data_IF_768615125406
#
_entry.id   IF_768615125406
#
_cell.length_a   1.000
_cell.length_b   1.000
_cell.length_c   1.000
_cell.angle_alpha   90.00
_cell.angle_beta   90.00
_cell.angle_gamma   90.00
#
_symmetry.space_group_name_H-M   'P 1'
#
loop_
_entity.id
_entity.type
_entity.pdbx_description
1 polymer ?
#
# COMPACT_ATOMS: atom_id res chain seq x y z
N UNK A 1 18.13 -18.01 8.60
CA UNK A 1 17.42 -17.36 7.50
C UNK A 1 16.12 -16.95 7.64
N UNK A 2 15.47 -16.61 8.54
CA UNK A 2 14.46 -16.89 8.68
C UNK A 2 13.48 -16.39 7.62
N UNK A 3 12.96 -17.31 6.36
CA UNK A 3 12.06 -17.17 5.10
C UNK A 3 11.27 -16.35 4.81
N UNK A 4 11.36 -15.23 4.38
CA UNK A 4 10.04 -14.09 3.65
C UNK A 4 8.93 -15.25 3.72
N UNK A 5 7.80 -15.23 4.20
CA UNK A 5 6.39 -15.88 3.95
C UNK A 5 6.40 -15.05 2.46
N UNK A 6 5.91 -16.23 1.42
CA UNK A 6 5.62 -16.06 0.47
C UNK A 6 4.26 -15.00 -0.21
N UNK A 7 3.63 -15.36 1.09
CA UNK A 7 2.37 -14.24 0.99
C UNK A 7 2.67 -12.92 1.28
N UNK A 8 3.75 -12.51 2.48
CA UNK A 8 4.28 -11.19 2.23
C UNK A 8 5.22 -10.56 0.48
N UNK A 9 5.67 -11.61 0.37
CA UNK A 9 6.19 -11.08 -1.63
C UNK A 9 5.26 -11.31 -2.27
N UNK A 10 3.98 -11.79 -2.12
CA UNK A 10 2.83 -11.30 -2.93
C UNK A 10 2.35 -10.32 -2.60
N UNK A 11 2.29 -9.80 -1.53
CA UNK A 11 1.68 -8.35 -1.16
C UNK A 11 2.89 -7.63 -1.65
N UNK A 12 3.60 -7.56 -1.71
CA UNK A 12 4.41 -6.73 -2.16
C UNK A 12 4.47 -6.16 -3.62
N UNK A 13 4.32 -7.29 -4.07
CA UNK A 13 4.26 -7.27 -5.43
C UNK A 13 3.24 -6.61 -6.26
N UNK A 14 2.21 -6.93 -5.70
CA UNK A 14 0.73 -6.71 -5.90
C UNK A 14 0.85 -4.79 -5.68
N UNK A 15 0.89 -4.79 -4.48
CA UNK A 15 1.42 -2.77 -4.52
C UNK A 15 2.20 -2.49 -5.06
N UNK A 16 3.14 -3.17 -5.83
CA UNK A 16 4.55 -2.95 -6.73
C UNK A 16 3.31 -2.52 -8.01
N UNK A 17 2.95 -3.65 -8.56
CA UNK A 17 1.80 -3.56 -9.87
C UNK A 17 0.74 -2.27 -9.61
N UNK A 18 0.44 -2.16 -8.73
CA UNK A 18 -0.60 -1.04 -8.36
C UNK A 18 0.55 0.71 -8.61
N UNK A 19 1.33 0.77 -7.71
CA UNK A 19 1.89 1.53 -8.02
C UNK A 19 2.32 1.87 -9.49
N UNK A 20 2.90 0.71 -10.50
CA UNK A 20 3.37 0.84 -11.33
C UNK A 20 2.23 1.65 -12.68
N UNK A 21 0.35 0.65 -12.27
CA UNK A 21 -0.62 1.25 -13.19
C UNK A 21 -0.57 3.02 -12.54
N UNK A 22 -0.53 3.40 -11.52
CA UNK A 22 -0.54 4.88 -11.34
C UNK A 22 0.39 5.29 -11.99
N UNK A 23 1.28 4.64 -12.00
CA UNK A 23 2.79 5.94 -12.59
C UNK A 23 2.56 5.86 -14.29
N UNK A 24 1.63 4.13 -14.71
CA UNK A 24 1.41 4.98 -16.36
C UNK A 24 0.28 5.09 -16.76
N UNK A 25 -0.50 5.53 -15.45
CA UNK A 25 -1.53 6.66 -15.62
C UNK A 25 -1.56 8.09 -15.80
N UNK A 26 -1.05 8.13 -15.12
CA UNK A 26 0.05 9.45 -14.77
C UNK A 26 0.64 9.92 -15.69
N UNK A 27 1.69 9.23 -16.28
CA UNK A 27 2.37 9.25 -18.14
C UNK A 27 1.19 9.54 -18.97
N UNK A 28 0.25 8.75 -19.11
CA UNK A 28 -0.54 8.92 -20.14
C UNK A 28 -1.27 10.02 -20.34
N UNK A 29 -1.55 10.57 -19.21
CA UNK A 29 -2.90 11.66 -19.09
C UNK A 29 -1.61 12.66 -19.17
N UNK A 30 -0.37 12.63 -19.10
CA UNK A 30 0.50 14.19 -18.92
C UNK A 30 1.21 14.14 -20.41
N UNK A 31 1.02 12.87 -21.68
CA UNK A 31 1.38 13.02 -22.66
C UNK A 31 0.03 13.32 -23.68
N UNK A 32 -1.01 13.50 -23.01
CA UNK A 32 -2.12 13.47 -23.44
C UNK A 32 -3.02 12.80 -24.20
N UNK A 33 -2.81 11.08 -23.94
CA UNK A 33 -3.32 10.20 -24.32
C UNK A 33 -4.58 9.51 -24.30
N UNK A 34 -5.04 10.07 -23.44
CA UNK A 34 -6.45 9.46 -22.67
C UNK A 34 -7.74 10.37 -23.28
N UNK A 35 -8.23 9.54 -24.60
CA UNK A 35 -9.21 10.35 -25.50
C UNK A 35 -10.59 10.17 -24.34
N UNK A 36 -11.17 11.48 -24.55
CA UNK A 36 -12.32 12.10 -23.70
C UNK A 36 -12.05 12.70 -22.39
N UNK A 37 -11.07 12.76 -22.34
CA UNK A 37 -10.27 13.73 -20.59
C UNK A 37 -10.81 14.81 -21.09
N UNK A 38 -11.29 15.76 -19.92
CA UNK A 38 -12.10 17.09 -19.92
C UNK A 38 -11.09 17.70 -20.96
N UNK A 39 -11.41 18.68 -21.82
CA UNK A 39 -10.82 19.92 -22.30
C UNK A 39 -9.79 21.31 -21.62
N UNK A 40 -9.68 21.13 -20.54
CA UNK A 40 -9.24 21.97 -19.52
C UNK A 40 -8.05 21.47 -19.24
N UNK A 41 -6.58 22.01 -19.98
CA UNK A 41 -5.73 21.59 -19.41
C UNK A 41 -5.09 21.76 -18.00
N UNK A 42 -6.03 22.42 -17.03
CA UNK A 42 -5.39 22.31 -15.75
C UNK A 42 -5.86 21.39 -14.99
N UNK A 43 -7.09 20.70 -15.33
CA UNK A 43 -7.32 19.72 -14.73
C UNK A 43 -6.74 18.62 -14.87
N UNK A 44 -6.02 18.05 -16.17
CA UNK A 44 -4.99 17.09 -16.62
C UNK A 44 -3.85 16.65 -16.28
N UNK A 45 -3.41 18.43 -15.78
CA UNK A 45 -2.12 18.07 -14.61
C UNK A 45 -2.19 17.70 -13.79
N UNK A 46 -3.32 18.13 -13.21
CA UNK A 46 -3.95 17.87 -11.71
C UNK A 46 -3.77 16.46 -11.55
N UNK A 47 -4.62 15.98 -12.32
CA UNK A 47 -5.26 14.02 -12.47
C UNK A 47 -3.50 13.30 -12.77
N UNK A 48 -2.99 14.20 -13.79
CA UNK A 48 -1.37 13.62 -13.81
C UNK A 48 -0.59 13.63 -12.78
N UNK A 49 -0.41 14.74 -12.12
CA UNK A 49 0.48 14.75 -10.88
C UNK A 49 0.16 14.10 -9.62
N UNK A 50 -1.52 13.57 -9.81
CA UNK A 50 -1.93 13.08 -8.05
C UNK A 50 -1.66 11.59 -8.73
N UNK A 51 -1.83 11.09 -9.63
CA UNK A 51 -1.56 9.83 -10.47
C UNK A 51 -0.03 9.39 -10.12
N UNK A 52 0.76 10.24 -10.24
CA UNK A 52 2.34 10.00 -9.76
C UNK A 52 2.41 9.88 -8.74
N UNK A 53 1.77 10.77 -7.93
CA UNK A 53 2.45 10.90 -6.15
C UNK A 53 1.38 9.85 -5.38
N UNK A 54 0.25 9.32 -6.45
CA UNK A 54 -0.13 8.26 -5.52
C UNK A 54 1.15 7.10 -5.98
N UNK A 55 1.61 6.85 -7.22
CA UNK A 55 2.41 6.08 -7.20
C UNK A 55 3.55 6.24 -6.40
N UNK A 56 4.36 7.11 -6.00
CA UNK A 56 5.48 7.19 -5.12
C UNK A 56 4.91 6.94 -4.05
N UNK A 57 4.16 7.09 -3.34
CA UNK A 57 3.47 6.84 -1.84
C UNK A 57 3.08 5.30 -2.07
N UNK A 58 2.89 4.76 -2.95
CA UNK A 58 3.02 3.04 -2.95
C UNK A 58 4.27 2.72 -3.22
N UNK A 59 5.20 3.25 -3.80
CA UNK A 59 6.70 2.70 -3.80
C UNK A 59 7.20 3.21 -2.17
N UNK A 60 7.16 4.42 -1.25
CA UNK A 60 7.57 4.96 -0.36
C UNK A 60 6.70 3.00 0.71
N UNK A 61 5.14 2.91 0.60
CA UNK A 61 5.26 2.11 1.47
C UNK A 61 5.80 0.95 1.30
N UNK A 62 5.71 0.38 -0.10
CA UNK A 62 6.42 -1.07 -0.40
C UNK A 62 7.44 -0.97 0.24
N UNK A 63 8.51 -0.21 0.12
CA UNK A 63 9.57 0.06 0.58
C UNK A 63 9.93 -0.11 2.18
N UNK A 64 9.00 0.41 2.92
CA UNK A 64 8.73 1.06 4.54
C UNK A 64 8.07 -0.32 5.05
N UNK A 65 7.64 -1.06 4.69
CA UNK A 65 6.55 -2.08 4.52
C UNK A 65 8.10 -3.14 4.37
N UNK A 66 8.61 -3.44 3.63
CA UNK A 66 9.72 -4.28 3.86
C UNK A 66 10.69 -4.38 4.81
N UNK A 67 10.87 -3.08 5.32
CA UNK A 67 11.91 -2.40 6.54
C UNK A 67 10.48 -3.54 8.05
N UNK A 68 9.77 -3.99 7.73
CA UNK A 68 8.63 -4.67 8.84
C UNK A 68 8.10 -3.33 10.08
N UNK A 69 8.44 -2.27 9.18
CA UNK A 69 7.39 -0.92 10.29
C UNK A 69 6.20 -1.20 10.47
N UNK A 70 5.68 -1.35 11.93
CA UNK A 70 3.95 -1.01 12.25
C UNK A 70 3.63 0.16 11.31
N UNK A 71 4.14 1.41 11.31
CA UNK A 71 3.38 2.12 11.29
C UNK A 71 2.94 2.46 10.00
N UNK A 72 4.25 1.29 8.71
CA UNK A 72 3.78 1.33 7.47
C UNK A 72 2.99 0.51 7.15
N UNK A 73 2.61 -0.54 8.31
CA UNK A 73 1.83 -1.60 8.20
C UNK A 73 0.33 -0.79 8.52
N UNK A 74 0.00 0.06 9.10
CA UNK A 74 -1.57 0.80 9.74
C UNK A 74 -1.72 1.84 7.97
N UNK A 75 -0.15 2.55 7.54
CA UNK A 75 -0.67 3.41 6.80
C UNK A 75 -0.67 2.51 5.25
N UNK A 76 -0.20 1.48 5.14
CA UNK A 76 -0.86 0.75 3.77
C UNK A 76 -2.12 0.22 4.26
N UNK A 77 -2.57 -0.49 4.89
CA UNK A 77 -4.25 -0.90 5.56
C UNK A 77 -5.01 0.41 5.13
N UNK A 78 -4.90 1.80 6.11
CA UNK A 78 -5.66 3.09 5.84
C UNK A 78 -6.24 3.06 4.53
N UNK A 79 -4.57 3.23 3.63
CA UNK A 79 -4.59 4.01 2.36
C UNK A 79 -5.75 3.02 1.38
N UNK A 80 -5.28 1.39 1.53
CA UNK A 80 -6.19 0.52 0.86
C UNK A 80 -7.39 0.84 1.15
N UNK A 81 -7.74 0.84 2.32
CA UNK A 81 -9.16 1.10 3.28
C UNK A 81 -9.71 2.35 2.22
N UNK A 82 -8.97 3.30 2.97
CA UNK A 82 -9.77 4.70 2.05
C UNK A 82 -9.91 5.20 0.90
N UNK A 83 -9.27 4.30 -0.04
CA UNK A 83 -9.20 4.28 -1.59
C UNK A 83 -10.28 3.21 -2.02
N UNK A 84 -10.63 2.18 -1.08
CA UNK A 84 -11.90 1.18 -0.90
C UNK A 84 -13.16 2.32 -0.80
N UNK A 85 -13.08 2.77 0.43
CA UNK A 85 -14.58 3.14 0.56
C UNK A 85 -15.03 4.75 -0.45
N UNK A 86 -14.03 5.29 -1.14
CA UNK A 86 -14.34 6.11 -2.07
C UNK A 86 -14.35 5.73 -3.27
N UNK A 87 -13.74 4.73 -3.57
CA UNK A 87 -14.42 3.61 -4.58
C UNK A 87 -15.53 3.42 -4.48
N UNK A 88 -16.44 3.36 -3.36
CA UNK A 88 -17.76 2.42 -3.42
C UNK A 88 -18.54 4.02 -3.35
N UNK A 89 -18.62 5.50 -2.82
CA UNK A 89 -18.98 6.31 -3.06
C UNK A 89 -18.90 7.02 -4.59
N UNK A 90 -17.91 6.75 -5.54
CA UNK A 90 -18.00 7.08 -6.78
C UNK A 90 -19.03 6.33 -7.54
N UNK A 91 -19.28 6.87 -8.67
CA UNK A 91 -19.99 6.48 -9.72
C UNK A 91 -19.58 4.72 -10.21
N UNK A 92 -20.23 3.92 -9.35
CA UNK A 92 -20.13 2.54 -9.45
C UNK A 92 -19.96 2.21 -11.10
N UNK A 93 -18.81 1.73 -11.51
CA UNK A 93 -18.78 1.43 -13.24
C UNK A 93 -18.23 -0.14 -12.71
N UNK A 94 -18.14 -0.88 -14.22
CA UNK A 94 -17.48 -2.21 -13.43
C UNK A 94 -15.90 -2.30 -13.60
N UNK A 95 -15.28 -1.19 -14.16
CA UNK A 95 -13.87 -0.66 -14.12
C UNK A 95 -13.93 -0.30 -12.09
N UNK A 96 -14.63 0.37 -11.56
CA UNK A 96 -14.28 0.67 -10.09
C UNK A 96 -14.45 -0.90 -9.34
N UNK A 97 -15.46 -1.51 -9.76
CA UNK A 97 -15.91 -3.26 -9.16
C UNK A 97 -14.35 -3.73 -9.10
N UNK A 98 -14.03 -3.80 -10.32
CA UNK A 98 -12.42 -4.44 -10.56
C UNK A 98 -11.13 -3.75 -9.61
N UNK A 99 -11.26 -2.42 -10.00
CA UNK A 99 -10.48 -2.01 -9.23
C UNK A 99 -10.55 -1.73 -7.40
N UNK A 100 -12.01 -2.44 -7.07
CA UNK A 100 -11.99 -2.33 -5.87
C UNK A 100 -11.65 -3.56 -5.28
N UNK A 101 -11.90 -4.94 -6.35
CA UNK A 101 -11.66 -6.39 -5.85
C UNK A 101 -9.98 -6.45 -5.98
N UNK A 102 -9.17 -5.58 -6.41
CA UNK A 102 -7.44 -6.09 -7.01
C UNK A 102 -7.10 -4.81 -5.28
N UNK A 103 -7.94 -3.14 -5.08
CA UNK A 103 -7.51 -3.04 -3.97
C UNK A 103 -7.54 -3.94 -2.41
N UNK A 104 -8.74 -4.65 -2.41
CA UNK A 104 -9.19 -5.65 -1.24
C UNK A 104 -7.96 -6.49 -1.21
N UNK A 105 -7.61 -7.05 -2.10
CA UNK A 105 -6.51 -8.25 -2.08
C UNK A 105 -5.23 -8.09 -1.11
N UNK A 106 -4.69 -6.85 -1.38
CA UNK A 106 -3.74 -6.44 -0.39
C UNK A 106 -3.83 -6.31 1.17
N UNK A 107 -5.33 -5.87 1.46
CA UNK A 107 -5.76 -5.83 2.32
C UNK A 107 -5.79 -6.97 3.18
N UNK A 108 -6.46 -8.11 2.86
CA UNK A 108 -6.59 -9.57 2.89
C UNK A 108 -5.46 -9.58 3.52
N UNK A 109 -4.46 -9.69 2.66
CA UNK A 109 -2.92 -10.39 2.32
C UNK A 109 -2.03 -9.39 3.91
N UNK A 110 -2.36 -8.15 4.29
CA UNK A 110 -1.90 -7.70 5.35
C UNK A 110 -2.55 -8.45 6.68
N UNK A 111 -3.42 -8.28 6.33
CA UNK A 111 -4.18 -9.16 8.08
C UNK A 111 -3.99 -10.60 8.19
N UNK A 112 -4.10 -11.12 7.05
CA UNK A 112 -3.15 -12.83 7.37
C UNK A 112 -1.64 -12.60 7.69
N UNK A 113 -1.11 -11.97 6.86
CA UNK A 113 0.41 -11.57 7.53
C UNK A 113 0.11 -10.81 8.81
N UNK A 114 -0.18 -10.30 9.50
CA UNK A 114 0.01 -9.48 10.32
C UNK A 114 1.31 -9.61 11.49
N UNK A 115 0.72 -10.64 11.76
CA UNK A 115 1.87 -11.61 12.34
C UNK A 115 3.40 -10.98 12.31
N UNK A 116 3.81 -10.73 11.00
CA UNK A 116 5.17 -10.91 10.47
C UNK A 116 5.55 -9.06 10.37
N UNK A 117 4.59 -8.22 10.68
CA UNK A 117 4.73 -6.70 10.51
C UNK A 117 4.58 -6.33 11.80
N UNK A 118 3.69 -6.97 12.86
CA UNK A 118 3.70 -6.29 14.26
C UNK A 118 4.25 -7.12 15.04
N UNK A 119 5.26 -8.21 14.66
CA UNK A 119 6.52 -8.91 15.56
C UNK A 119 7.27 -7.53 16.25
N UNK A 120 7.20 -7.42 17.83
CA UNK A 120 7.57 -6.74 18.31
C UNK A 120 8.89 -7.41 18.94
N UNK A 121 9.90 -6.92 18.69
CA UNK A 121 10.97 -7.73 19.73
C UNK A 121 10.62 -7.62 21.29
N UNK A 122 9.63 -8.48 21.33
CA UNK A 122 9.08 -8.69 22.94
C UNK A 122 10.14 -9.38 23.56
N UNK A 123 11.55 -9.33 23.71
CA UNK A 123 12.55 -10.20 24.99
C UNK A 123 13.73 -9.19 25.24
N UNK A 124 13.40 -8.07 25.47
CA UNK A 124 14.89 -7.60 26.56
C UNK A 124 14.28 -6.54 27.40
N UNK A 125 13.83 -7.32 28.58
CA UNK A 125 13.51 -6.42 29.79
C UNK A 125 13.16 -7.85 31.02
N UNK A 126 13.05 -8.99 30.71
CA UNK A 126 12.51 -9.84 31.54
C UNK A 126 13.63 -10.91 32.27
N UNK A 127 14.96 -10.10 32.14
CA UNK A 127 15.79 -11.66 32.28
C UNK A 127 17.32 -10.77 33.00
N UNK A 128 17.30 -9.59 33.54
CA UNK A 128 17.86 -8.99 34.64
C UNK A 128 17.52 -8.92 36.20
N UNK A 129 16.15 -9.16 36.55
CA UNK A 129 15.82 -8.89 37.43
C UNK A 129 15.85 -9.75 38.28
N UNK A 130 16.10 -11.04 37.92
CA UNK A 130 15.85 -12.12 38.71
C UNK A 130 17.61 -12.62 39.38
N UNK A 131 18.47 -12.59 38.76
CA UNK A 131 20.06 -12.83 39.14
C UNK A 131 20.80 -11.57 40.26
N UNK A 132 19.94 -10.62 40.73
CA UNK A 132 20.18 -9.90 41.80
C UNK A 132 19.93 -10.34 42.89
N UNK A 133 19.21 -11.33 42.82
CA UNK A 133 18.80 -11.35 44.55
C UNK A 133 19.31 -12.67 45.22
N UNK A 134 20.19 -13.35 44.39
CA UNK A 134 20.76 -14.57 44.86
C UNK A 134 22.38 -13.98 45.13
N UNK A 135 22.88 -12.56 44.64
CA UNK A 135 23.90 -12.48 45.25
C UNK A 135 24.61 -11.99 46.36
#
# INVERSE_FOLDING_TARGET
MTSRPLTVTITLVIILINAFFWLALGIIIAVDAVPGLSDLPQMKWILAILSIAIAGILLALTFFLFKRSRTSYFLTLAFFGITSILTIFDDVGLADIVFLLISLIPILLLIKDRSWYLQTKDTIDGDHSADVLDG
#
